data_IF_917011331471
#
_entry.id   IF_917011331471
#
_cell.length_a   1.000
_cell.length_b   1.000
_cell.length_c   1.000
_cell.angle_alpha   90.00
_cell.angle_beta   90.00
_cell.angle_gamma   90.00
#
_symmetry.space_group_name_H-M   'P 1'
#
loop_
_entity.id
_entity.type
_entity.pdbx_description
1 polymer ?
#
# COMPACT_ATOMS: atom_id res chain seq x y z
N UNK A 1 -20.16 -15.58 -0.56
CA UNK A 1 -19.58 -14.89 -1.56
C UNK A 1 -18.60 -16.14 -2.43
N UNK A 2 -19.12 -16.10 -3.65
CA UNK A 2 -17.98 -17.47 -4.16
C UNK A 2 -16.34 -16.76 -4.12
N UNK A 3 -15.27 -18.35 -4.07
CA UNK A 3 -13.99 -18.08 -4.13
C UNK A 3 -13.45 -16.99 -5.38
N UNK A 4 -13.98 -17.01 -6.62
CA UNK A 4 -13.48 -16.10 -7.67
C UNK A 4 -13.75 -14.57 -7.02
N UNK A 5 -15.07 -14.53 -6.67
CA UNK A 5 -15.57 -13.28 -6.32
C UNK A 5 -14.65 -12.79 -4.97
N UNK A 6 -14.01 -13.57 -4.39
CA UNK A 6 -13.50 -12.87 -3.18
C UNK A 6 -12.48 -12.61 -3.30
N UNK A 7 -11.53 -13.36 -4.35
CA UNK A 7 -10.07 -12.57 -4.79
C UNK A 7 -10.05 -11.14 -5.47
N UNK A 8 -11.04 -11.41 -6.32
CA UNK A 8 -10.91 -10.39 -7.15
C UNK A 8 -11.45 -9.26 -5.96
N UNK A 9 -12.12 -9.26 -4.65
CA UNK A 9 -12.40 -8.04 -4.07
C UNK A 9 -11.08 -7.86 -3.22
N UNK A 10 -10.13 -8.52 -3.00
CA UNK A 10 -9.24 -8.80 -2.24
C UNK A 10 -7.73 -8.50 -3.02
N UNK A 11 -8.16 -7.92 -4.24
CA UNK A 11 -6.82 -7.13 -5.12
C UNK A 11 -7.03 -5.52 -4.56
N UNK A 12 -5.67 -5.11 -4.22
CA UNK A 12 -5.46 -3.77 -4.30
C UNK A 12 -4.68 -3.13 -4.75
N UNK A 13 -5.01 -1.84 -5.56
CA UNK A 13 -3.91 -0.91 -6.15
C UNK A 13 -3.27 0.12 -5.49
N UNK A 14 -2.24 -0.37 -4.91
CA UNK A 14 -1.11 1.01 -4.42
C UNK A 14 -0.84 1.69 -5.16
N UNK A 15 -0.24 2.89 -4.67
CA UNK A 15 0.54 4.00 -5.41
C UNK A 15 1.97 4.55 -3.92
N UNK A 16 3.03 5.12 -4.84
CA UNK A 16 4.11 6.04 -4.60
C UNK A 16 3.66 7.00 -4.84
N UNK A 17 3.88 7.93 -3.91
CA UNK A 17 4.11 10.16 -4.16
C UNK A 17 5.00 10.18 -3.15
N UNK A 18 5.64 11.10 -3.79
CA UNK A 18 6.80 12.12 -2.84
C UNK A 18 5.75 13.60 -2.61
N UNK A 19 5.48 13.46 -1.34
CA UNK A 19 4.40 14.21 -0.75
C UNK A 19 5.37 15.15 0.53
N UNK A 20 4.43 16.54 0.73
CA UNK A 20 5.12 17.27 1.44
C UNK A 20 4.04 17.01 3.05
N UNK A 21 4.87 17.19 4.12
CA UNK A 21 3.78 17.27 4.99
C UNK A 21 2.84 18.01 5.58
N UNK A 22 2.69 19.06 4.69
CA UNK A 22 1.38 20.32 4.78
C UNK A 22 0.56 19.67 3.89
N UNK A 23 0.53 18.41 3.25
CA UNK A 23 -0.45 17.52 2.54
C UNK A 23 -0.83 16.24 3.16
N UNK A 24 -0.40 16.20 4.74
CA UNK A 24 -0.58 14.92 5.38
C UNK A 24 -1.73 15.21 6.55
N UNK A 25 -2.75 14.67 6.67
CA UNK A 25 -2.87 14.63 8.49
C UNK A 25 -2.65 13.45 8.91
N UNK A 26 -1.97 13.97 10.41
CA UNK A 26 -1.29 12.72 10.72
C UNK A 26 -2.34 11.93 12.11
N UNK A 27 -2.50 10.87 12.08
CA UNK A 27 -3.27 9.83 12.70
C UNK A 27 -2.54 8.82 13.91
N UNK A 28 -3.31 8.72 14.60
CA UNK A 28 -2.98 7.92 15.93
C UNK A 28 -2.01 6.44 15.56
N UNK A 29 -2.92 6.00 14.56
CA UNK A 29 -2.37 4.67 13.73
C UNK A 29 -1.54 4.23 13.73
N UNK A 30 -0.48 3.02 13.89
CA UNK A 30 0.60 2.76 13.20
C UNK A 30 0.62 1.47 12.07
N UNK A 31 1.24 1.42 11.33
CA UNK A 31 1.24 0.21 10.83
C UNK A 31 2.00 -0.32 10.46
N UNK A 32 2.67 -1.64 10.22
CA UNK A 32 4.23 -2.18 10.63
C UNK A 32 4.00 -2.88 9.58
N UNK A 33 4.36 -1.68 8.45
CA UNK A 33 5.05 -2.14 7.21
C UNK A 33 6.70 -2.21 7.33
N UNK A 34 7.06 -3.66 6.98
CA UNK A 34 8.52 -4.02 6.58
C UNK A 34 8.69 -3.71 5.41
N UNK A 35 9.04 -2.22 4.83
CA UNK A 35 9.33 -2.06 3.71
C UNK A 35 11.38 -1.80 3.28
N UNK A 36 11.22 -2.46 2.04
CA UNK A 36 12.36 -2.30 1.55
C UNK A 36 13.29 -0.75 1.25
N UNK A 37 13.40 -0.65 2.37
CA UNK A 37 14.04 1.20 1.90
C UNK A 37 14.77 1.51 1.01
N UNK A 38 16.11 0.38 0.75
CA UNK A 38 16.51 0.39 -0.37
C UNK A 38 15.89 0.84 -2.37
N UNK A 39 14.88 -0.03 -2.03
CA UNK A 39 13.90 -0.20 -3.50
C UNK A 39 12.65 1.28 -3.61
N UNK A 40 12.57 1.38 -2.01
CA UNK A 40 11.42 2.45 -2.62
C UNK A 40 12.34 4.24 -1.61
N UNK A 41 13.01 4.35 -2.79
CA UNK A 41 13.73 6.14 -2.66
C UNK A 41 12.88 6.60 -3.51
N UNK A 42 13.27 8.40 -3.38
CA UNK A 42 13.08 9.53 -4.15
C UNK A 42 14.00 9.13 -5.72
N UNK A 43 14.93 8.31 -5.86
CA UNK A 43 15.41 8.18 -7.00
C UNK A 43 15.06 7.30 -7.48
N UNK A 44 14.80 6.04 -7.03
CA UNK A 44 14.36 4.76 -7.74
C UNK A 44 12.59 5.82 -8.21
N UNK A 45 11.87 5.90 -7.92
CA UNK A 45 10.94 6.60 -8.59
C UNK A 45 10.28 7.40 -9.60
N UNK A 46 12.05 8.17 -10.02
CA UNK A 46 12.09 8.67 -11.00
C UNK A 46 12.38 8.07 -12.46
N UNK A 47 12.42 6.54 -11.96
CA UNK A 47 12.19 5.88 -13.43
C UNK A 47 11.52 4.73 -13.22
N UNK A 48 10.64 4.84 -14.42
CA UNK A 48 9.05 4.02 -14.46
C UNK A 48 9.52 2.50 -14.19
N UNK A 49 10.59 1.85 -14.58
CA UNK A 49 10.33 0.04 -14.02
C UNK A 49 10.83 -0.11 -13.02
N UNK A 50 11.20 0.77 -11.78
CA UNK A 50 11.98 0.85 -10.82
C UNK A 50 10.63 1.00 -10.06
N UNK A 51 9.77 2.37 -10.49
CA UNK A 51 8.37 2.32 -9.65
C UNK A 51 7.76 1.16 -10.03
N UNK A 52 7.46 0.46 -11.35
CA UNK A 52 6.47 -0.65 -10.92
C UNK A 52 7.20 -1.46 -10.32
N UNK A 53 8.04 -2.15 -10.38
CA UNK A 53 8.69 -2.95 -9.38
C UNK A 53 8.59 -2.90 -7.84
N UNK A 54 8.49 -1.69 -7.12
CA UNK A 54 8.23 -0.90 -5.84
C UNK A 54 6.96 -1.32 -5.91
N UNK A 55 5.64 -0.95 -6.93
CA UNK A 55 4.43 -1.02 -6.75
C UNK A 55 3.65 -2.71 -6.47
N UNK A 56 4.71 -3.46 -7.27
CA UNK A 56 4.18 -4.85 -7.37
C UNK A 56 4.80 -5.46 -5.88
N UNK A 57 5.93 -5.24 -5.19
CA UNK A 57 6.35 -5.30 -4.17
C UNK A 57 5.01 -4.98 -2.70
N UNK A 58 4.77 -3.48 -3.01
CA UNK A 58 3.84 -3.37 -1.96
C UNK A 58 2.31 -3.89 -2.11
N UNK A 59 2.03 -3.71 -3.21
CA UNK A 59 0.99 -4.85 -3.27
C UNK A 59 1.00 -6.24 -3.39
N UNK A 60 2.18 -7.03 -2.98
CA UNK A 60 2.03 -8.53 -2.31
C UNK A 60 1.77 -8.06 -0.79
N UNK A 61 2.73 -7.57 -0.20
CA UNK A 61 2.88 -7.03 1.42
C UNK A 61 1.40 -6.36 1.61
N UNK A 62 0.86 -5.42 0.80
CA UNK A 62 -0.84 -5.08 1.24
C UNK A 62 -1.77 -6.10 1.17
N UNK A 63 -1.81 -6.61 0.16
CA UNK A 63 -2.58 -7.97 0.09
C UNK A 63 -2.71 -9.24 0.72
N UNK A 64 -1.49 -9.85 1.24
CA UNK A 64 -0.72 -10.53 2.91
C UNK A 64 -1.56 -9.77 3.96
N UNK A 65 -1.09 -8.56 3.94
CA UNK A 65 -2.08 -7.96 5.32
C UNK A 65 -3.42 -8.57 5.62
N UNK A 66 -4.03 -7.30 4.40
CA UNK A 66 -5.67 -7.53 4.05
C UNK A 66 -6.14 -8.68 4.73
N UNK A 67 -5.47 -9.74 4.09
CA UNK A 67 -5.99 -11.19 4.19
C UNK A 67 -6.04 -11.64 5.93
N UNK A 68 -4.69 -10.99 6.36
CA UNK A 68 -4.71 -11.46 7.78
C UNK A 68 -5.40 -10.65 8.53
N UNK A 69 -6.19 -9.59 8.14
CA UNK A 69 -7.58 -9.39 9.08
C UNK A 69 -6.39 -7.89 9.76
N UNK A 70 -5.02 -7.66 9.55
CA UNK A 70 -4.67 -7.08 10.51
C UNK A 70 -4.68 -5.32 9.96
N UNK A 71 -4.25 -4.40 10.82
CA UNK A 71 -4.84 -2.86 10.30
C UNK A 71 -5.98 -2.73 9.80
N UNK A 72 -7.21 -2.94 10.17
CA UNK A 72 -8.85 -3.17 9.49
C UNK A 72 -9.04 -1.63 9.26
N UNK A 73 -8.70 -0.48 10.18
CA UNK A 73 -8.76 0.70 9.99
C UNK A 73 -8.41 1.55 8.36
N UNK A 74 -6.94 0.87 8.27
CA UNK A 74 -5.78 1.20 6.95
C UNK A 74 -6.60 0.91 5.88
N UNK A 75 -7.40 -0.33 5.66
CA UNK A 75 -7.95 -1.08 4.88
C UNK A 75 -9.47 -0.74 4.21
N UNK A 76 -9.96 0.05 5.18
CA UNK A 76 -11.25 0.65 5.04
C UNK A 76 -11.43 2.44 4.52
N UNK A 77 -12.15 2.18 3.77
CA UNK A 77 -12.34 3.13 2.86
C UNK A 77 -12.86 4.52 3.57
N UNK A 78 -11.90 5.69 3.66
CA UNK A 78 -12.41 6.74 4.45
C UNK A 78 -13.46 7.36 3.47
N UNK A 79 -14.94 7.56 4.28
CA UNK A 79 -16.00 8.11 3.40
C UNK A 79 -16.36 9.12 4.13
N UNK A 80 -16.65 10.31 2.44
CA UNK A 80 -16.31 11.65 3.36
C UNK A 80 -17.49 12.27 1.73
#
# INVERSE_FOLDING_TARGET
MGKKKQEKRNKLKPFVKVVSYSHLLPTRYSVDVAFDKANINKESLKIPKKKRCALAEIKSKFEERYKTGKNKWFFTKLRF
#
